data_IF_171743814285
#
_entry.id   IF_171743814285
#
_cell.length_a   1.000
_cell.length_b   1.000
_cell.length_c   1.000
_cell.angle_alpha   90.00
_cell.angle_beta   90.00
_cell.angle_gamma   90.00
#
_symmetry.space_group_name_H-M   'P 1'
#
loop_
_entity.id
_entity.type
_entity.pdbx_description
1 polymer ?
#
# COMPACT_ATOMS: atom_id res chain seq x y z
N UNK A 1 -13.48 -18.92 -14.22
CA UNK A 1 -12.38 -18.35 -13.87
C UNK A 1 -11.73 -17.81 -15.33
N UNK A 2 -11.86 -15.95 -15.21
CA UNK A 2 -11.36 -15.48 -16.13
C UNK A 2 -9.80 -15.50 -16.03
N UNK A 3 -8.96 -15.22 -17.13
CA UNK A 3 -7.46 -14.90 -17.32
C UNK A 3 -7.14 -13.97 -16.45
N UNK A 4 -8.01 -13.14 -16.09
CA UNK A 4 -7.67 -12.17 -15.00
C UNK A 4 -8.30 -12.52 -13.87
N UNK A 5 -8.92 -13.08 -13.84
CA UNK A 5 -9.28 -13.39 -11.72
C UNK A 5 -8.25 -14.72 -11.67
N UNK A 6 -7.54 -15.87 -12.53
CA UNK A 6 -6.44 -16.07 -12.29
C UNK A 6 -5.08 -15.86 -12.33
N UNK A 7 -4.87 -14.75 -12.67
CA UNK A 7 -3.67 -13.52 -11.98
C UNK A 7 -3.75 -13.13 -10.93
N UNK A 8 -4.90 -12.51 -10.48
CA UNK A 8 -5.35 -12.01 -9.55
C UNK A 8 -5.20 -12.67 -8.18
N UNK A 9 -5.85 -14.25 -8.10
CA UNK A 9 -5.47 -15.43 -7.49
C UNK A 9 -3.96 -15.87 -7.27
N UNK A 10 -3.43 -15.66 -8.35
CA UNK A 10 -1.94 -16.07 -7.84
C UNK A 10 -1.39 -14.79 -7.38
N UNK A 11 -1.17 -13.64 -8.19
CA UNK A 11 -0.87 -12.67 -7.23
C UNK A 11 -0.56 -12.23 -6.12
N UNK A 12 -2.33 -11.69 -5.56
CA UNK A 12 -2.76 -11.16 -4.51
C UNK A 12 -2.54 -11.74 -2.83
N UNK A 13 -2.33 -13.10 -2.94
CA UNK A 13 -1.70 -14.16 -1.83
C UNK A 13 0.13 -13.86 -1.42
N UNK A 14 0.80 -13.96 -2.86
CA UNK A 14 1.68 -13.01 -2.91
C UNK A 14 2.17 -11.83 -2.26
N UNK A 15 1.62 -10.82 -2.98
CA UNK A 15 1.59 -9.73 -2.21
C UNK A 15 1.57 -9.79 -0.57
N UNK A 16 0.22 -10.40 -0.32
CA UNK A 16 0.65 -10.61 1.09
C UNK A 16 1.04 -10.70 2.05
N UNK A 17 2.34 -11.85 1.27
CA UNK A 17 3.54 -12.69 1.62
C UNK A 17 4.57 -11.25 1.64
N UNK A 18 4.73 -10.57 1.01
CA UNK A 18 5.82 -9.51 0.66
C UNK A 18 5.19 -8.27 1.37
N UNK A 19 4.44 -8.26 2.11
CA UNK A 19 3.23 -6.60 2.39
C UNK A 19 4.57 -6.27 3.54
N UNK A 20 4.82 -6.26 4.11
CA UNK A 20 5.81 -6.44 5.08
C UNK A 20 7.25 -5.36 4.70
N UNK A 21 7.80 -6.49 3.94
CA UNK A 21 8.80 -6.18 3.37
C UNK A 21 9.33 -5.11 2.63
N UNK A 22 8.08 -4.91 1.75
CA UNK A 22 7.29 -4.13 0.34
C UNK A 22 7.30 -2.65 1.49
N UNK A 23 6.92 -2.86 2.34
CA UNK A 23 6.36 -1.60 2.91
C UNK A 23 8.12 -1.31 3.62
N UNK A 24 9.00 -1.96 4.14
CA UNK A 24 10.27 -1.76 5.22
C UNK A 24 10.75 -0.98 3.53
N UNK A 25 10.78 -1.77 2.15
CA UNK A 25 11.78 -0.46 1.17
C UNK A 25 10.97 0.24 1.06
N UNK A 26 10.11 0.36 1.30
CA UNK A 26 9.34 1.82 0.83
C UNK A 26 9.84 3.22 2.34
N UNK A 27 9.79 2.47 3.69
CA UNK A 27 10.71 2.79 4.48
C UNK A 27 11.99 3.58 3.97
N UNK A 28 13.17 2.52 3.84
CA UNK A 28 14.23 3.07 3.47
C UNK A 28 14.43 3.96 2.12
N UNK A 29 13.15 4.29 1.89
CA UNK A 29 13.48 5.28 0.68
C UNK A 29 12.84 6.27 1.34
N UNK A 30 12.60 6.86 2.38
CA UNK A 30 12.59 7.79 2.95
C UNK A 30 13.56 8.60 3.61
N UNK A 31 14.77 7.94 3.56
CA UNK A 31 16.31 8.38 3.99
C UNK A 31 17.13 8.75 2.90
N UNK A 32 16.78 8.08 1.66
CA UNK A 32 17.53 8.16 1.07
C UNK A 32 17.65 9.58 0.13
N UNK A 33 18.65 9.86 0.06
CA UNK A 33 18.86 11.60 -0.44
C UNK A 33 18.65 11.33 -2.23
N UNK A 34 18.13 10.15 -3.01
CA UNK A 34 18.37 10.57 -4.29
C UNK A 34 16.70 10.18 -4.28
N UNK A 35 16.11 10.22 -3.72
CA UNK A 35 14.67 10.06 -3.81
C UNK A 35 13.86 11.69 -3.92
N UNK A 36 13.48 11.52 -4.86
CA UNK A 36 12.31 12.96 -4.73
C UNK A 36 11.77 13.69 -3.66
N UNK A 37 11.69 14.92 -3.39
CA UNK A 37 10.59 15.53 -2.52
C UNK A 37 9.69 15.16 -2.82
N UNK A 38 8.48 14.88 -3.80
CA UNK A 38 7.32 14.43 -3.96
C UNK A 38 7.41 13.06 -3.65
N UNK A 39 7.87 11.98 -4.29
CA UNK A 39 7.66 10.78 -3.91
C UNK A 39 8.75 10.93 -2.47
N UNK A 40 9.24 11.67 -1.97
CA UNK A 40 9.50 11.21 -0.37
C UNK A 40 7.77 11.44 0.37
N UNK A 41 7.82 12.00 0.23
CA UNK A 41 6.28 12.52 0.58
C UNK A 41 5.08 12.02 0.32
N UNK A 42 4.89 11.58 -0.71
CA UNK A 42 4.37 10.41 -1.21
C UNK A 42 4.30 8.84 -0.73
N UNK A 43 5.05 8.36 -0.33
CA UNK A 43 5.94 7.04 0.30
C UNK A 43 5.63 7.50 1.91
N UNK A 44 5.72 8.46 2.61
CA UNK A 44 5.37 9.22 4.27
C UNK A 44 3.81 8.88 4.32
N UNK A 45 3.16 9.69 3.42
CA UNK A 45 1.86 9.18 3.56
C UNK A 45 1.00 7.99 3.02
N UNK A 46 1.68 7.09 2.42
CA UNK A 46 1.38 5.52 2.41
C UNK A 46 1.89 4.91 3.52
N UNK A 47 2.88 5.00 3.59
CA UNK A 47 3.49 4.73 5.20
C UNK A 47 2.25 4.93 6.68
N UNK A 48 2.23 5.89 6.16
CA UNK A 48 1.02 6.32 7.29
C UNK A 48 -0.43 6.25 7.55
N UNK A 49 -0.51 6.13 6.05
CA UNK A 49 -1.82 5.40 6.02
C UNK A 49 -1.83 4.16 6.30
N UNK A 50 -0.87 3.38 6.44
CA UNK A 50 -0.72 1.63 6.33
C UNK A 50 -1.09 1.78 7.95
N UNK A 51 -0.53 2.40 9.03
CA UNK A 51 -0.88 2.44 10.34
C UNK A 51 -2.43 2.78 10.62
N UNK A 52 -2.89 3.88 9.79
CA UNK A 52 -4.53 4.22 9.86
C UNK A 52 -5.48 2.79 9.49
N UNK A 53 -4.70 2.20 8.62
CA UNK A 53 -5.64 1.21 8.53
C UNK A 53 -4.95 -0.26 9.72
N UNK A 54 -4.33 -0.26 9.68
CA UNK A 54 -4.02 -1.16 11.19
C UNK A 54 -4.82 -0.89 12.71
N UNK A 55 -4.77 0.58 12.65
CA UNK A 55 -5.47 0.78 14.10
C UNK A 55 -6.90 0.41 13.46
N UNK A 56 -7.61 0.01 12.60
CA UNK A 56 -9.10 -0.25 12.89
C UNK A 56 -9.17 -1.83 12.51
N UNK A 57 -9.93 -1.91 14.04
CA UNK A 57 -9.51 -3.78 14.63
C UNK A 57 -10.72 -4.39 13.94
N UNK A 58 -9.95 -5.85 14.33
CA UNK A 58 -10.18 -6.83 13.39
C UNK A 58 -11.73 -6.70 13.03
N UNK A 59 -12.53 -6.73 11.85
CA UNK A 59 -13.92 -7.14 11.80
C UNK A 59 -13.86 -8.70 11.45
N UNK A 60 -13.04 -9.26 11.33
CA UNK A 60 -12.88 -10.74 10.95
C UNK A 60 -12.37 -10.57 8.95
N UNK A 61 -12.07 -9.48 8.54
CA UNK A 61 -11.86 -9.49 7.26
C UNK A 61 -10.60 -9.08 6.94
N UNK A 62 -9.56 -9.04 7.63
CA UNK A 62 -8.23 -8.61 7.80
C UNK A 62 -7.49 -9.02 6.48
N UNK A 63 -7.84 -10.31 5.86
CA UNK A 63 -7.36 -10.52 4.70
C UNK A 63 -7.88 -9.27 3.65
N UNK A 64 -9.25 -8.56 3.37
CA UNK A 64 -9.63 -7.57 2.57
C UNK A 64 -8.50 -6.25 3.25
N UNK A 65 -8.36 -6.07 3.99
CA UNK A 65 -7.93 -4.65 4.66
C UNK A 65 -6.20 -4.88 3.99
N UNK A 66 -5.42 -5.94 4.13
CA UNK A 66 -3.86 -6.05 4.24
C UNK A 66 -3.57 -5.64 2.25
N UNK A 67 -4.65 -6.57 1.75
CA UNK A 67 -4.35 -6.45 0.08
C UNK A 67 -4.94 -5.36 -0.27
N UNK A 68 -6.15 -4.29 0.20
CA UNK A 68 -6.09 -2.91 0.26
C UNK A 68 -4.94 -2.25 0.16
N UNK A 69 -4.00 -2.40 1.26
CA UNK A 69 -2.72 -1.58 1.59
C UNK A 69 -1.73 -2.19 0.73
N UNK A 70 -2.07 -3.54 -0.14
CA UNK A 70 -0.81 -3.95 -0.54
C UNK A 70 -1.15 -2.98 -1.94
N UNK A 71 -2.35 -2.82 -2.17
CA UNK A 71 -3.19 -1.98 -3.31
C UNK A 71 -2.77 -0.60 -3.39
N UNK A 72 -2.54 -0.18 -2.21
CA UNK A 72 -2.24 1.22 -2.21
C UNK A 72 -0.47 1.47 -2.17
N UNK A 73 -0.03 0.13 -1.44
CA UNK A 73 1.49 0.27 -1.70
C UNK A 73 1.93 0.55 -3.23
N UNK A 74 1.22 -0.08 -4.27
CA UNK A 74 1.53 -0.27 -5.57
C UNK A 74 0.68 0.78 -6.40
N UNK A 75 -0.25 1.56 -5.93
CA UNK A 75 -1.18 2.30 -6.95
C UNK A 75 -0.29 4.23 -6.47
N UNK A 76 0.06 3.90 -5.33
CA UNK A 76 0.63 4.98 -5.14
C UNK A 76 1.95 5.85 -5.53
N UNK A 77 2.94 4.75 -5.94
CA UNK A 77 4.05 4.78 -6.98
C UNK A 77 3.81 5.19 -8.17
N UNK A 78 2.60 5.26 -8.93
CA UNK A 78 2.16 5.52 -10.48
C UNK A 78 2.51 7.05 -10.65
N UNK A 79 2.85 7.38 -11.42
CA UNK A 79 3.13 8.51 -12.04
C UNK A 79 4.25 9.39 -11.78
N UNK A 80 5.50 8.66 -10.77
CA UNK A 80 6.89 8.72 -10.68
C UNK A 80 7.97 8.23 -11.19
N UNK A 81 8.99 8.63 -11.40
CA UNK A 81 10.09 8.46 -11.86
C UNK A 81 10.80 7.46 -10.84
N UNK A 82 11.41 6.28 -10.44
CA UNK A 82 11.78 5.30 -9.83
C UNK A 82 13.31 5.12 -10.86
N UNK A 83 13.95 4.88 -9.89
CA UNK A 83 15.16 4.63 -10.64
C UNK A 83 15.71 3.14 -10.64
N UNK A 84 16.20 2.44 -11.23
CA UNK A 84 16.50 1.16 -11.83
C UNK A 84 17.58 0.24 -10.89
N UNK A 85 17.69 0.86 -10.17
CA UNK A 85 18.94 0.42 -8.93
C UNK A 85 17.52 0.14 -7.41
N UNK A 86 15.91 0.34 -7.52
CA UNK A 86 15.44 0.36 -6.88
C UNK A 86 14.22 -0.70 -7.02
N UNK A 87 14.77 -1.78 -7.40
CA UNK A 87 14.45 -3.07 -7.69
C UNK A 87 13.06 -3.20 -7.16
N UNK A 88 12.64 -3.25 -5.78
CA UNK A 88 11.61 -3.23 -5.08
C UNK A 88 10.32 -2.23 -5.56
N UNK A 89 10.81 -0.85 -5.15
CA UNK A 89 9.68 0.22 -5.92
C UNK A 89 9.54 0.15 -7.56
N UNK A 90 9.91 -0.65 -8.36
CA UNK A 90 10.16 -0.76 -9.91
C UNK A 90 9.33 -1.96 -9.69
N UNK A 91 9.28 -2.55 -9.54
CA UNK A 91 8.28 -4.04 -9.26
C UNK A 91 6.93 -3.12 -8.70
N UNK A 92 6.79 -2.88 -7.50
CA UNK A 92 5.52 -2.53 -7.01
C UNK A 92 4.91 -1.68 -8.03
N UNK A 93 5.39 -0.85 -8.69
CA UNK A 93 4.98 0.06 -9.65
C UNK A 93 4.57 -0.53 -10.90
N UNK A 94 5.13 -1.77 -11.53
CA UNK A 94 4.61 -2.59 -12.58
C UNK A 94 3.90 -2.96 -11.90
N UNK A 95 3.55 -3.96 -10.82
CA UNK A 95 2.20 -4.62 -10.20
C UNK A 95 0.89 -3.79 -10.34
N UNK A 96 1.19 -2.11 -9.97
CA UNK A 96 -0.15 -1.19 -10.00
C UNK A 96 -0.90 -1.68 -11.21
N UNK A 97 -0.12 -2.22 -12.86
CA UNK A 97 -1.16 -2.38 -13.74
C UNK A 97 -2.27 -3.53 -13.70
N UNK A 98 -1.88 -4.76 -12.68
CA UNK A 98 -2.89 -5.35 -12.60
C UNK A 98 -4.21 -4.90 -11.73
N UNK A 99 -3.80 -4.25 -10.49
CA UNK A 99 -4.75 -3.56 -9.79
C UNK A 99 -5.78 -2.87 -10.51
N UNK A 100 -5.29 -1.80 -11.92
CA UNK A 100 -6.03 -1.30 -12.61
C UNK A 100 -6.82 -1.83 -13.16
N UNK A 101 -6.44 -3.27 -13.74
CA UNK A 101 -7.18 -3.61 -15.03
C UNK A 101 -8.00 -4.69 -13.71
N UNK A 102 -7.95 -5.23 -12.41
CA UNK A 102 -8.68 -5.90 -11.73
C UNK A 102 -10.04 -5.05 -11.18
N UNK A 103 -9.75 -3.56 -10.80
CA UNK A 103 -10.57 -2.60 -10.65
C UNK A 103 -11.41 -1.73 -11.71
N UNK A 104 -10.96 -1.86 -13.07
CA UNK A 104 -11.70 -1.07 -13.79
C UNK A 104 -12.17 0.47 -13.66
N UNK A 105 -13.36 0.64 -13.70
CA UNK A 105 -13.97 1.79 -13.34
C UNK A 105 -13.36 2.46 -11.73
N UNK A 106 -13.14 1.45 -10.79
CA UNK A 106 -13.26 2.03 -9.66
C UNK A 106 -11.40 2.07 -9.26
N UNK A 107 -10.94 1.77 -10.21
CA UNK A 107 -9.31 2.53 -10.65
C UNK A 107 -8.82 3.90 -10.38
N UNK A 108 -9.68 4.41 -10.75
CA UNK A 108 -9.25 6.12 -11.12
C UNK A 108 -10.02 6.50 -9.21
N UNK A 109 -10.72 6.29 -8.68
CA UNK A 109 -11.20 5.97 -7.13
C UNK A 109 -9.62 5.95 -6.45
N UNK A 110 -8.96 4.94 -6.69
CA UNK A 110 -8.54 4.49 -5.64
C UNK A 110 -7.19 5.54 -6.21
N UNK A 111 -7.10 5.30 -7.59
CA UNK A 111 -5.59 6.87 -7.88
C UNK A 111 -5.95 8.05 -7.15
N UNK A 112 -7.17 8.71 -7.17
CA UNK A 112 -7.74 9.79 -6.71
C UNK A 112 -7.33 9.84 -4.66
N UNK A 113 -8.13 8.96 -4.39
CA UNK A 113 -7.77 8.43 -3.19
C UNK A 113 -5.84 8.22 -2.34
N UNK A 114 -5.02 7.56 -3.67
CA UNK A 114 -3.93 7.70 -3.07
C UNK A 114 -2.99 9.23 -3.34
N UNK A 115 -3.47 9.83 -4.19
CA UNK A 115 -3.32 11.08 -4.55
C UNK A 115 -2.97 12.15 -3.61
N UNK A 116 -4.06 11.92 -2.20
CA UNK A 116 -4.26 12.69 -1.26
C UNK A 116 -3.92 12.17 -0.24
N UNK A 117 -3.24 10.78 -0.05
CA UNK A 117 -2.59 10.49 0.93
C UNK A 117 -1.75 11.19 2.05
N UNK A 118 -0.66 12.29 0.95
CA UNK A 118 -0.12 13.35 1.80
C UNK A 118 -1.17 14.61 2.85
N UNK A 119 -2.06 14.13 2.61
CA UNK A 119 -3.07 14.97 3.67
C UNK A 119 -3.23 14.62 4.69
N UNK A 120 -3.38 13.34 4.66
CA UNK A 120 -4.11 12.11 5.72
C UNK A 120 -3.51 12.40 7.45
N UNK A 121 -3.93 12.24 8.06
CA UNK A 121 -3.30 12.36 9.54
C UNK A 121 -3.57 10.68 10.00
N UNK A 122 -2.43 10.39 10.68
CA UNK A 122 -2.55 8.74 11.55
C UNK A 122 -1.55 8.82 12.62
N UNK A 123 -2.09 7.77 13.81
CA UNK A 123 -1.65 8.20 14.90
C UNK A 123 -1.11 10.47 15.19
N UNK A 124 -1.38 10.86 15.16
CA UNK A 124 -1.02 11.84 15.51
C UNK A 124 0.19 12.82 14.36
N UNK A 125 0.37 11.89 13.45
CA UNK A 125 1.57 12.20 12.30
C UNK A 125 0.68 12.83 10.99
N UNK A 126 1.19 13.82 10.34
CA UNK A 126 1.54 13.93 9.07
C UNK A 126 2.47 13.81 8.14
N UNK A 127 2.29 13.27 6.54
CA UNK A 127 2.91 13.20 5.83
C UNK A 127 4.07 14.12 5.84
N UNK A 128 3.67 15.24 5.59
CA UNK A 128 5.12 16.52 5.75
C UNK A 128 5.90 16.61 7.45
N UNK A 129 4.73 15.84 8.40
CA UNK A 129 5.89 15.76 9.43
C UNK A 129 6.82 14.83 9.84
N UNK A 130 6.58 14.04 9.20
CA UNK A 130 7.44 12.75 8.56
C UNK A 130 8.95 12.91 7.97
N UNK A 131 8.54 13.99 6.59
CA UNK A 131 9.51 14.11 5.69
C UNK A 131 10.53 15.17 5.96
N UNK A 132 9.77 16.25 7.40
CA UNK A 132 10.47 17.50 7.65
C UNK A 132 11.08 17.13 8.82
N UNK A 133 10.39 16.64 9.96
CA UNK A 133 10.63 16.19 11.71
C UNK A 133 11.95 14.66 11.33
N UNK A 134 13.16 14.76 11.94
CA UNK A 134 14.03 13.73 11.83
C UNK A 134 13.19 12.43 13.33
N UNK A 135 12.61 13.07 14.42
CA UNK A 135 11.96 12.53 15.23
C UNK A 135 11.08 11.69 15.16
N UNK A 136 9.99 12.29 13.96
CA UNK A 136 8.67 12.19 13.49
C UNK A 136 8.85 10.64 12.70
N UNK A 137 9.69 11.17 11.79
CA UNK A 137 9.92 9.84 10.90
C UNK A 137 10.68 8.68 11.28
N UNK A 138 11.51 8.68 12.65
CA UNK A 138 12.12 7.89 13.16
C UNK A 138 11.16 6.70 14.06
N UNK A 139 10.04 7.68 15.02
CA UNK A 139 9.12 6.84 15.58
C UNK A 139 8.27 6.43 14.22
N UNK A 140 7.82 6.66 13.39
CA UNK A 140 7.23 5.73 12.36
C UNK A 140 8.23 4.72 11.58
N UNK A 141 9.48 4.91 11.12
CA UNK A 141 10.36 3.39 11.13
C UNK A 141 10.35 2.49 11.91
N UNK A 142 10.65 2.99 13.12
CA UNK A 142 10.18 2.17 14.48
C UNK A 142 9.12 1.60 14.40
N UNK A 143 7.76 2.13 14.47
CA UNK A 143 6.58 1.29 14.00
C UNK A 143 6.49 0.41 12.96
N UNK A 144 7.00 0.94 12.25
CA UNK A 144 7.14 0.22 10.85
C UNK A 144 8.10 -1.27 10.56
N UNK A 145 8.80 -1.08 11.16
CA UNK A 145 9.77 -2.15 11.95
C UNK A 145 8.97 -3.26 13.15
N UNK A 146 9.27 -2.72 13.94
CA UNK A 146 8.06 -3.38 15.26
C UNK A 146 7.01 -3.67 14.53
N UNK A 147 5.82 -3.59 13.81
CA UNK A 147 5.04 -3.87 13.04
C UNK A 147 5.39 -5.11 12.00
N UNK A 148 6.36 -4.89 10.91
CA UNK A 148 6.90 -6.30 10.21
C UNK A 148 7.46 -7.21 11.17
N UNK A 149 8.31 -7.19 11.94
CA UNK A 149 8.31 -7.68 12.77
C UNK A 149 7.39 -9.10 13.56
N UNK A 150 6.22 -8.76 13.56
CA UNK A 150 5.35 -9.45 13.89
C UNK A 150 4.20 -9.55 13.13
N UNK A 151 4.28 -9.43 12.04
CA UNK A 151 3.46 -9.04 10.63
C UNK A 151 3.44 -11.09 10.28
N UNK A 152 1.94 -11.29 9.95
CA UNK A 152 1.72 -12.48 10.07
C UNK A 152 0.95 -12.51 8.56
N UNK A 153 1.07 -12.93 7.45
CA UNK A 153 0.49 -13.16 6.26
C UNK A 153 -0.95 -13.89 6.39
N UNK A 154 -1.64 -13.19 6.27
CA UNK A 154 -3.23 -13.71 6.21
C UNK A 154 -3.23 -15.10 5.01
N UNK A 155 -3.97 -15.88 5.25
CA UNK A 155 -4.51 -16.19 3.84
C UNK A 155 -5.22 -16.15 3.05
N UNK A 156 -5.18 -15.81 1.72
CA UNK A 156 -5.92 -15.41 0.55
C UNK A 156 -6.28 -16.71 -0.01
N UNK A 157 -7.31 -17.51 0.09
CA UNK A 157 -7.47 -18.72 -0.84
C UNK A 157 -7.85 -18.09 -2.11
N UNK A 158 -7.54 -19.54 -2.99
CA UNK A 158 -7.67 -19.24 -4.51
C UNK A 158 -9.21 -19.52 -4.98
N UNK A 159 -10.25 -18.75 -4.30
CA UNK A 159 -11.83 -18.82 -4.37
C UNK A 159 -12.11 -16.98 -5.35
N UNK A 160 -12.53 -17.51 -6.35
CA UNK A 160 -13.12 -15.96 -7.08
C UNK A 160 -14.13 -15.25 -5.88
N UNK A 161 -14.84 -15.95 -5.19
CA UNK A 161 -15.50 -15.46 -3.88
C UNK A 161 -14.65 -13.74 -3.65
N UNK A 162 -13.57 -14.38 -2.81
CA UNK A 162 -12.55 -13.41 -2.51
C UNK A 162 -12.18 -12.59 -3.19
N UNK A 163 -12.05 -12.50 -4.97
CA UNK A 163 -12.33 -11.07 -5.83
C UNK A 163 -13.47 -10.38 -5.89
N UNK A 164 -14.19 -11.19 -5.55
CA UNK A 164 -16.17 -10.97 -5.31
C UNK A 164 -15.97 -9.52 -4.11
N UNK A 165 -15.72 -10.00 -3.40
CA UNK A 165 -15.76 -9.26 -1.83
C UNK A 165 -15.17 -8.34 -1.87
N UNK A 166 -13.49 -8.36 -2.74
CA UNK A 166 -12.43 -7.13 -2.33
C UNK A 166 -13.09 -6.18 -3.32
N UNK A 167 -13.37 -6.14 -4.47
CA UNK A 167 -14.11 -5.38 -5.34
C UNK A 167 -15.27 -4.59 -4.12
N UNK A 168 -16.55 -5.22 -3.84
CA UNK A 168 -17.17 -4.74 -3.38
C UNK A 168 -16.95 -4.11 -2.15
N UNK A 169 -16.19 -4.50 -1.32
CA UNK A 169 -15.02 -4.14 0.00
C UNK A 169 -14.45 -1.93 -0.63
N UNK A 170 -14.02 -2.49 -1.95
CA UNK A 170 -13.21 -0.84 -2.14
C UNK A 170 -14.04 -0.18 -2.76
N UNK A 171 -15.09 -0.90 -3.46
CA UNK A 171 -16.06 0.16 -3.86
C UNK A 171 -17.17 0.82 -2.60
N UNK A 172 -17.08 0.10 -1.56
CA UNK A 172 -17.33 0.91 -0.21
C UNK A 172 -16.63 2.40 0.55
N UNK A 173 -14.95 1.35 0.48
CA UNK A 173 -14.57 1.96 1.13
C UNK A 173 -13.79 3.42 0.72
N UNK A 174 -13.90 3.57 -0.44
CA UNK A 174 -12.86 4.63 -1.51
C UNK A 174 -13.91 5.67 -1.50
N UNK A 175 -13.70 7.00 -1.54
CA UNK A 175 -15.03 7.97 -1.66
C UNK A 175 -15.46 8.36 -2.85
N UNK A 176 -16.37 8.63 -3.02
CA UNK A 176 -17.64 8.92 -4.39
C UNK A 176 -16.69 10.18 -4.80
#
# INVERSE_FOLDING_TARGET
>A
MSELNERCLDAFPEWLKTLADDALALGESLNDSETSPELRLRLAGVLNYLFKSLDLIPDGIEDLGFIDDSFVLRVALTGFTVDDSRETLLRLQKEAALVDEFLDETSARLHCFCGKLDESVARGRRASEIVQDAEVKEALLGDLKSWAASYTAPTFSRDEKNLVKLKSFLDHKLPR
#
